data_IF_451938965811
#
_entry.id   IF_451938965811
#
_cell.length_a   1.000
_cell.length_b   1.000
_cell.length_c   1.000
_cell.angle_alpha   90.00
_cell.angle_beta   90.00
_cell.angle_gamma   90.00
#
_symmetry.space_group_name_H-M   'P 1'
#
loop_
_entity.id
_entity.type
_entity.pdbx_description
1 polymer ?
#
# COMPACT_ATOMS: atom_id res chain seq x y z
N UNK A 1 -67.32 -48.57 36.00
CA UNK A 1 -66.97 -47.20 35.19
C UNK A 1 -65.62 -47.15 34.88
N UNK A 2 -65.26 -47.72 33.15
CA UNK A 2 -64.17 -47.86 32.79
C UNK A 2 -63.12 -47.06 32.67
N UNK A 3 -62.10 -47.15 33.50
CA UNK A 3 -60.87 -46.06 32.94
C UNK A 3 -60.00 -46.11 31.70
N UNK A 4 -59.65 -45.79 31.32
CA UNK A 4 -58.94 -45.89 30.00
C UNK A 4 -57.15 -45.81 30.21
N UNK A 5 -56.28 -46.55 30.06
CA UNK A 5 -54.88 -46.47 29.97
C UNK A 5 -54.63 -46.02 28.84
N UNK A 6 -54.26 -44.84 29.43
CA UNK A 6 -53.21 -43.85 27.87
C UNK A 6 -51.41 -44.75 28.17
N UNK A 7 -51.65 -45.22 26.92
CA UNK A 7 -49.59 -45.75 26.86
C UNK A 7 -48.60 -44.56 26.24
N UNK A 8 -48.04 -44.42 26.87
CA UNK A 8 -47.25 -43.16 26.48
C UNK A 8 -46.07 -44.02 25.45
N UNK A 9 -45.91 -43.31 23.98
CA UNK A 9 -45.13 -44.09 23.35
C UNK A 9 -43.82 -43.27 23.73
N UNK A 10 -42.31 -43.72 23.63
CA UNK A 10 -41.56 -43.02 24.20
C UNK A 10 -40.51 -43.01 22.60
N UNK A 11 -40.96 -41.64 22.00
CA UNK A 11 -39.64 -41.85 20.67
C UNK A 11 -38.29 -41.29 20.80
N UNK A 12 -37.95 -42.32 21.04
CA UNK A 12 -36.04 -42.06 20.75
C UNK A 12 -35.72 -40.80 19.61
N UNK A 13 -35.25 -40.13 19.99
CA UNK A 13 -34.55 -39.07 18.79
C UNK A 13 -33.23 -39.91 18.58
N UNK A 14 -33.15 -40.05 17.36
CA UNK A 14 -31.60 -39.94 16.63
C UNK A 14 -31.23 -38.81 16.08
N UNK A 15 -29.80 -38.33 17.27
CA UNK A 15 -29.23 -37.14 16.63
C UNK A 15 -28.12 -37.84 16.09
N UNK A 16 -28.40 -37.51 14.74
CA UNK A 16 -27.06 -37.79 13.18
C UNK A 16 -26.09 -36.84 14.02
N UNK A 17 -24.93 -37.44 14.41
CA UNK A 17 -23.80 -36.05 14.40
C UNK A 17 -23.52 -36.28 12.45
N UNK A 18 -24.09 -35.00 11.87
CA UNK A 18 -23.25 -34.39 10.81
C UNK A 18 -21.88 -34.07 11.29
N UNK A 19 -20.50 -35.11 10.84
CA UNK A 19 -19.16 -34.86 10.90
C UNK A 19 -19.09 -33.77 10.00
N UNK A 20 -19.07 -32.19 9.90
CA UNK A 20 -19.21 -31.32 9.28
C UNK A 20 -17.62 -31.45 8.93
N UNK A 21 -17.16 -31.30 7.58
CA UNK A 21 -15.72 -31.56 7.53
C UNK A 21 -15.20 -30.55 7.38
N UNK A 22 -14.23 -29.17 7.77
CA UNK A 22 -13.99 -28.30 7.78
C UNK A 22 -13.08 -28.21 6.82
N UNK A 23 -13.68 -27.64 5.97
CA UNK A 23 -12.57 -27.23 4.54
C UNK A 23 -11.61 -25.76 5.02
N UNK A 24 -10.07 -26.64 5.30
CA UNK A 24 -9.12 -26.11 5.66
C UNK A 24 -9.01 -24.74 4.54
N UNK A 25 -9.58 -23.26 4.54
CA UNK A 25 -9.45 -22.14 3.77
C UNK A 25 -7.17 -22.34 3.81
N UNK A 26 -7.13 -23.24 2.54
CA UNK A 26 -5.90 -22.05 1.58
C UNK A 26 -5.74 -21.23 1.92
N UNK A 27 -5.41 -20.35 2.78
CA UNK A 27 -5.35 -19.26 2.97
C UNK A 27 -3.94 -19.14 1.89
N UNK A 28 -3.88 -18.89 0.85
CA UNK A 28 -2.59 -18.85 0.12
C UNK A 28 -1.58 -18.14 1.24
N UNK A 29 -0.46 -18.45 1.51
CA UNK A 29 0.51 -17.93 2.15
C UNK A 29 0.90 -17.15 1.45
N UNK A 30 0.88 -15.78 1.06
CA UNK A 30 1.42 -15.03 -0.16
C UNK A 30 3.26 -14.70 0.54
N UNK A 31 3.62 -15.83 -0.05
CA UNK A 31 5.46 -15.87 -0.11
C UNK A 31 5.79 -14.32 -0.79
N UNK A 32 5.29 -13.48 0.06
CA UNK A 32 6.07 -12.07 0.05
C UNK A 32 7.36 -12.39 -0.16
N UNK A 33 8.11 -12.49 -0.61
CA UNK A 33 9.79 -13.30 -1.45
C UNK A 33 10.33 -12.27 -0.85
N UNK A 34 10.46 -12.25 0.95
CA UNK A 34 11.55 -12.05 1.80
C UNK A 34 12.58 -13.29 1.72
N UNK A 35 13.53 -12.55 0.85
CA UNK A 35 15.09 -13.12 0.97
C UNK A 35 15.28 -13.16 2.35
N UNK A 36 16.18 -14.39 3.04
CA UNK A 36 16.63 -14.40 3.98
C UNK A 36 17.66 -13.56 4.90
N UNK A 37 17.78 -12.47 3.98
CA UNK A 37 18.96 -11.32 4.13
C UNK A 37 17.96 -9.73 4.80
N UNK A 38 16.56 -9.85 4.83
CA UNK A 38 16.21 -8.87 5.10
C UNK A 38 15.58 -8.23 4.18
N UNK A 39 15.54 -7.93 2.26
CA UNK A 39 15.47 -7.36 1.65
C UNK A 39 13.84 -8.03 1.16
N UNK A 40 13.01 -6.97 0.22
CA UNK A 40 12.10 -7.31 -0.78
C UNK A 40 12.26 -6.08 -1.84
N UNK A 41 11.42 -6.34 -2.42
CA UNK A 41 11.39 -5.77 -3.74
C UNK A 41 9.79 -5.21 -3.99
N UNK A 42 9.13 -3.72 -3.78
CA UNK A 42 7.78 -3.19 -4.77
C UNK A 42 7.87 -2.84 -5.84
N UNK A 43 7.07 -2.37 -6.61
CA UNK A 43 6.63 -1.87 -7.56
C UNK A 43 5.25 -1.69 -7.74
N UNK A 44 5.52 -0.61 -8.76
CA UNK A 44 3.65 0.24 -9.09
C UNK A 44 3.82 0.81 -10.66
N UNK A 45 2.95 0.01 -11.67
CA UNK A 45 2.53 1.04 -12.52
C UNK A 45 1.77 2.38 -11.75
N UNK A 46 2.02 3.61 -12.46
CA UNK A 46 1.50 5.07 -12.09
C UNK A 46 0.74 5.45 -13.01
N UNK A 47 -0.80 5.30 -12.95
CA UNK A 47 -1.74 5.93 -14.17
C UNK A 47 -2.76 6.70 -13.38
N UNK A 48 -3.41 7.76 -13.96
CA UNK A 48 -4.22 8.83 -13.59
C UNK A 48 -5.61 7.50 -12.76
N UNK A 49 -6.10 6.72 -13.49
CA UNK A 49 -7.28 6.17 -13.21
C UNK A 49 -7.08 5.37 -11.86
N UNK A 50 -6.09 5.30 -11.24
CA UNK A 50 -5.55 4.76 -9.64
C UNK A 50 -5.60 5.65 -8.27
N UNK A 51 -5.41 7.24 -9.38
CA UNK A 51 -5.99 8.44 -8.24
C UNK A 51 -7.33 8.26 -7.58
N UNK A 52 -7.22 9.06 -6.68
CA UNK A 52 -8.94 9.08 -5.94
C UNK A 52 -9.10 10.54 -5.49
N UNK A 53 -9.92 11.25 -6.30
CA UNK A 53 -10.65 10.79 -7.46
C UNK A 53 -9.88 10.53 -8.50
N UNK A 54 -10.00 9.36 -9.32
CA UNK A 54 -9.67 8.92 -10.63
C UNK A 54 -9.44 10.25 -11.71
N UNK A 55 -8.10 10.23 -12.20
CA UNK A 55 -8.14 11.24 -13.35
C UNK A 55 -7.78 10.52 -14.22
N UNK A 56 -8.29 11.77 -15.74
CA UNK A 56 -8.11 11.22 -17.17
C UNK A 56 -7.32 12.05 -17.49
N UNK A 57 -5.79 11.62 -17.33
CA UNK A 57 -4.47 11.70 -18.25
C UNK A 57 -3.67 10.90 -19.21
N UNK A 58 -3.44 11.31 -19.93
CA UNK A 58 -2.15 10.40 -20.65
C UNK A 58 -1.10 10.20 -19.78
N UNK A 59 -0.70 10.94 -18.86
CA UNK A 59 0.12 10.37 -17.94
C UNK A 59 0.33 9.24 -17.47
N UNK A 60 1.52 8.59 -17.14
CA UNK A 60 1.80 7.40 -16.74
C UNK A 60 3.77 7.18 -16.40
N UNK A 61 3.41 6.38 -15.33
CA UNK A 61 5.21 6.12 -14.57
C UNK A 61 5.18 4.76 -14.13
N UNK A 62 6.71 4.77 -13.86
CA UNK A 62 6.68 3.11 -12.78
C UNK A 62 7.23 3.58 -11.15
N UNK A 63 6.97 3.04 -10.56
CA UNK A 63 7.62 2.95 -9.36
C UNK A 63 8.54 1.53 -8.97
N UNK A 64 9.87 1.44 -8.57
CA UNK A 64 10.32 0.45 -8.16
C UNK A 64 11.23 0.86 -7.02
N UNK A 65 10.85 -0.12 -5.41
CA UNK A 65 11.78 -0.09 -4.46
C UNK A 65 12.72 -1.52 -4.30
N UNK A 66 13.61 -1.27 -3.70
CA UNK A 66 14.25 -2.26 -2.91
C UNK A 66 14.56 -1.67 -1.47
N UNK A 67 13.45 -2.51 -0.58
CA UNK A 67 13.93 -2.12 1.03
C UNK A 67 14.53 -2.82 1.63
N UNK A 68 15.29 -2.75 2.55
CA UNK A 68 16.59 -3.19 3.44
C UNK A 68 16.08 -3.11 5.12
N UNK A 69 15.67 -3.62 5.73
CA UNK A 69 15.41 -3.99 7.07
C UNK A 69 16.38 -4.02 7.48
N UNK A 70 17.56 -4.69 7.37
CA UNK A 70 19.02 -4.70 8.20
C UNK A 70 19.80 -2.80 7.93
N UNK A 71 19.80 -2.70 6.70
CA UNK A 71 20.48 -1.77 6.85
C UNK A 71 19.64 -0.18 7.17
N UNK A 72 18.03 -0.56 6.82
CA UNK A 72 17.13 0.66 7.16
C UNK A 72 16.84 1.24 6.50
N UNK A 73 17.09 0.74 4.72
CA UNK A 73 17.54 1.59 3.54
C UNK A 73 16.20 1.32 2.96
N UNK A 74 16.27 2.19 1.67
CA UNK A 74 14.63 2.38 0.74
C UNK A 74 15.45 2.34 -0.34
N UNK A 75 16.01 2.02 -1.26
CA UNK A 75 16.73 2.65 -2.53
C UNK A 75 15.63 2.02 -3.83
N UNK A 76 15.07 2.92 -4.49
CA UNK A 76 13.94 3.63 -5.24
C UNK A 76 14.54 3.98 -6.82
N UNK A 77 13.62 4.16 -7.30
CA UNK A 77 14.04 4.55 -8.76
C UNK A 77 11.94 4.67 -9.14
N UNK A 78 11.55 6.26 -9.67
CA UNK A 78 10.72 6.49 -10.04
C UNK A 78 10.74 7.09 -11.39
N UNK A 79 9.83 6.84 -12.34
CA UNK A 79 9.65 7.40 -13.86
C UNK A 79 8.64 7.71 -14.15
N UNK A 80 8.69 9.19 -14.65
CA UNK A 80 7.48 9.78 -15.15
C UNK A 80 7.40 10.07 -16.94
N UNK A 81 5.94 10.26 -17.41
CA UNK A 81 6.11 10.95 -18.33
C UNK A 81 4.58 11.38 -18.79
N UNK A 82 4.63 12.22 -19.87
CA UNK A 82 3.09 12.70 -20.58
C UNK A 82 2.31 13.38 -19.46
N UNK A 83 2.80 13.90 -17.93
CA UNK A 83 2.24 14.88 -17.75
C UNK A 83 1.52 15.98 -17.64
N UNK A 84 0.14 16.40 -17.59
CA UNK A 84 -0.62 17.39 -18.33
C UNK A 84 0.11 18.70 -17.77
N UNK A 85 0.55 19.15 -16.60
CA UNK A 85 0.67 19.91 -15.69
C UNK A 85 2.16 20.03 -15.79
N UNK A 86 3.23 20.85 -14.97
CA UNK A 86 4.00 20.84 -14.34
C UNK A 86 4.10 20.29 -13.41
N UNK A 87 5.35 19.23 -13.24
CA UNK A 87 5.29 18.47 -11.92
C UNK A 87 5.66 19.07 -10.90
N UNK A 88 5.09 18.82 -9.60
CA UNK A 88 5.21 19.58 -8.33
C UNK A 88 6.13 18.61 -7.46
N UNK A 89 5.71 18.00 -7.02
CA UNK A 89 6.23 16.60 -6.07
C UNK A 89 5.72 15.31 -6.34
N UNK A 90 6.41 14.33 -5.50
CA UNK A 90 6.20 12.92 -6.00
C UNK A 90 6.50 12.17 -4.38
N UNK A 91 5.63 11.70 -3.71
CA UNK A 91 5.59 10.95 -2.48
C UNK A 91 5.37 9.22 -2.68
N UNK A 92 5.81 9.00 -1.45
CA UNK A 92 5.35 7.58 -1.10
C UNK A 92 4.16 7.91 0.07
N UNK A 93 3.02 7.54 0.26
CA UNK A 93 1.63 7.43 1.26
C UNK A 93 1.86 5.93 1.86
N UNK A 94 0.71 5.70 2.94
CA UNK A 94 0.89 4.87 3.64
C UNK A 94 -0.98 4.87 3.45
N UNK A 95 -1.71 3.89 2.75
CA UNK A 95 -3.23 4.10 2.35
C UNK A 95 -3.27 2.72 1.74
N UNK A 96 -4.68 1.78 1.90
CA UNK A 96 -4.62 0.97 1.27
C UNK A 96 -5.13 1.41 -0.04
N UNK A 97 -5.41 0.30 -1.03
CA UNK A 97 -6.04 1.37 -2.53
C UNK A 97 -7.64 1.43 -2.50
N UNK A 98 -7.99 2.51 -3.27
CA UNK A 98 -8.99 3.80 -3.12
C UNK A 98 -8.78 4.44 -2.34
N UNK A 99 -7.83 4.59 -1.26
CA UNK A 99 -7.89 5.89 -0.15
C UNK A 99 -7.22 6.34 -0.22
N UNK A 100 -7.25 7.69 -0.03
CA UNK A 100 -5.85 9.02 0.30
C UNK A 100 -5.58 8.38 1.59
N UNK A 101 -3.88 8.12 2.40
CA UNK A 101 -3.39 8.25 3.08
C UNK A 101 -2.49 9.26 3.15
N UNK A 102 -1.65 9.35 4.75
CA UNK A 102 -0.82 10.65 4.92
C UNK A 102 0.67 10.22 4.07
N UNK A 103 1.12 11.35 4.03
CA UNK A 103 2.63 11.10 3.57
C UNK A 103 3.48 10.35 4.00
N UNK A 104 4.64 9.59 4.00
CA UNK A 104 5.15 8.74 4.44
C UNK A 104 6.45 9.22 4.61
N UNK A 105 7.23 9.28 3.04
CA UNK A 105 8.14 10.34 2.50
C UNK A 105 8.28 10.64 1.47
N UNK A 106 9.21 11.83 0.51
CA UNK A 106 9.47 12.18 -0.28
C UNK A 106 10.11 11.56 -1.31
N UNK A 107 9.68 11.98 -2.64
CA UNK A 107 10.60 11.20 -3.60
C UNK A 107 11.18 12.21 -4.43
N UNK A 108 10.64 13.37 -4.42
CA UNK A 108 11.09 14.30 -4.92
C UNK A 108 10.39 15.92 -4.78
N UNK A 109 10.46 17.51 -5.15
CA UNK A 109 9.60 18.35 -4.56
C UNK A 109 9.66 19.22 -5.25
N UNK A 110 9.02 20.18 -6.33
CA UNK A 110 9.89 21.53 -6.89
C UNK A 110 8.72 22.76 -5.93
N UNK A 111 8.05 22.12 -4.92
CA UNK A 111 7.71 23.09 -3.97
C UNK A 111 8.35 23.66 -3.15
N UNK A 112 8.27 25.09 -2.51
CA UNK A 112 8.38 26.09 -1.20
C UNK A 112 8.87 24.98 -0.06
N UNK A 113 10.13 24.53 0.05
CA UNK A 113 9.73 24.05 1.59
C UNK A 113 10.05 22.56 1.42
N UNK A 114 10.42 22.42 1.02
CA UNK A 114 10.26 20.67 0.95
C UNK A 114 10.93 19.92 2.50
N UNK A 115 10.55 18.69 3.06
CA UNK A 115 11.67 18.49 3.72
C UNK A 115 13.24 18.11 3.88
N UNK A 116 14.31 18.63 4.50
CA UNK A 116 15.29 18.47 4.31
C UNK A 116 15.81 17.06 3.53
N UNK A 117 16.84 17.44 2.55
CA UNK A 117 17.08 16.10 1.73
C UNK A 117 16.74 15.82 0.44
N UNK A 118 15.09 16.42 0.38
CA UNK A 118 14.05 15.99 -0.69
C UNK A 118 14.69 17.15 -2.06
N UNK A 119 15.29 15.84 -3.19
CA UNK A 119 15.92 16.31 -4.30
C UNK A 119 14.74 17.01 -5.72
N UNK A 120 14.64 18.10 -5.90
CA UNK A 120 13.63 18.43 -6.79
C UNK A 120 13.40 17.37 -7.83
N UNK A 121 11.67 18.01 -8.90
CA UNK A 121 11.31 16.89 -9.45
C UNK A 121 11.94 17.11 -10.77
N UNK A 122 12.53 16.32 -11.74
CA UNK A 122 13.04 16.78 -13.40
C UNK A 122 11.54 17.00 -14.08
N UNK A 123 11.58 17.66 -15.11
CA UNK A 123 10.82 17.50 -16.41
C UNK A 123 10.36 16.11 -16.63
N UNK A 124 9.65 16.24 -17.13
CA UNK A 124 9.12 14.86 -18.24
C UNK A 124 9.56 15.00 -19.28
N UNK A 125 10.27 13.60 -20.02
CA UNK A 125 9.88 12.18 -19.52
C UNK A 125 11.46 12.33 -18.69
N UNK A 126 11.24 11.88 -17.03
CA UNK A 126 12.11 12.09 -15.95
C UNK A 126 12.21 10.47 -15.12
N UNK A 127 12.94 10.45 -15.00
CA UNK A 127 13.78 9.44 -13.79
C UNK A 127 14.23 10.05 -12.70
N UNK A 128 13.60 9.67 -11.10
CA UNK A 128 14.42 10.23 -10.06
C UNK A 128 14.76 8.90 -9.37
N UNK A 129 16.06 8.84 -9.00
CA UNK A 129 16.60 8.08 -8.26
C UNK A 129 16.77 8.19 -6.73
N UNK A 130 16.79 7.54 -5.85
CA UNK A 130 17.60 8.08 -4.73
C UNK A 130 17.28 6.54 -3.18
N UNK A 131 17.88 7.27 -1.97
CA UNK A 131 17.50 6.30 -1.27
C UNK A 131 17.21 6.89 0.27
N UNK A 132 15.70 6.29 0.68
CA UNK A 132 15.09 6.56 2.10
C UNK A 132 15.51 6.13 2.99
N UNK A 133 15.99 7.00 3.98
CA UNK A 133 16.41 6.56 5.77
C UNK A 133 15.47 7.27 6.84
N UNK A 134 15.65 6.19 7.70
CA UNK A 134 14.64 6.75 8.57
C UNK A 134 14.43 8.62 9.04
N UNK A 135 15.33 9.14 8.77
CA UNK A 135 15.41 10.59 9.04
C UNK A 135 14.55 10.94 7.55
N UNK A 136 14.07 10.42 6.82
CA UNK A 136 13.36 10.71 5.69
C UNK A 136 11.87 10.57 5.57
N UNK A 137 11.53 9.57 6.83
CA UNK A 137 10.28 9.32 6.91
C UNK A 137 9.90 10.62 7.71
N UNK A 138 8.67 10.95 7.14
CA UNK A 138 8.36 12.29 8.09
C UNK A 138 6.71 11.65 8.52
N UNK A 139 5.80 10.38 8.61
CA UNK A 139 4.61 10.47 9.20
C UNK A 139 3.93 9.18 7.97
N UNK A 140 2.74 9.01 8.07
CA UNK A 140 1.74 10.09 9.22
C UNK A 140 1.59 9.29 10.19
N UNK A 141 1.97 10.55 11.40
CA UNK A 141 2.11 10.04 13.15
C UNK A 141 0.39 9.90 13.15
N UNK A 142 -0.66 10.80 12.54
CA UNK A 142 -2.08 10.32 12.46
C UNK A 142 -2.49 9.16 12.12
N UNK A 143 -1.85 8.14 11.71
CA UNK A 143 -2.54 6.83 11.27
C UNK A 143 -1.52 5.94 12.18
N UNK A 144 -0.54 6.23 12.94
CA UNK A 144 0.56 5.48 13.90
C UNK A 144 1.86 4.97 13.59
N UNK A 145 2.30 6.15 12.18
CA UNK A 145 3.20 6.06 11.41
C UNK A 145 4.19 7.71 12.49
N UNK A 146 4.74 7.27 13.41
CA UNK A 146 5.88 9.09 13.37
C UNK A 146 6.67 9.08 12.89
N UNK A 147 7.20 10.07 12.80
CA UNK A 147 8.61 10.59 12.19
C UNK A 147 9.31 9.50 12.26
N UNK A 148 10.55 9.04 11.46
CA UNK A 148 11.85 8.09 11.34
C UNK A 148 11.31 6.60 12.07
N UNK A 149 9.49 6.26 12.13
CA UNK A 149 9.71 5.24 11.81
C UNK A 149 9.43 4.14 10.99
N UNK A 150 10.47 3.76 10.07
CA UNK A 150 11.26 3.26 8.98
C UNK A 150 10.46 1.53 9.31
N UNK A 151 10.46 1.15 9.98
CA UNK A 151 10.02 -0.63 10.35
C UNK A 151 8.35 -0.45 9.64
N UNK A 152 7.76 0.31 10.36
CA UNK A 152 6.53 0.69 10.46
C UNK A 152 6.06 1.13 8.85
N UNK A 153 7.05 1.13 8.21
CA UNK A 153 6.08 2.15 6.76
C UNK A 153 6.86 1.13 5.98
N UNK A 154 8.42 0.21 6.04
CA UNK A 154 8.56 -0.87 5.45
C UNK A 154 7.67 -2.26 5.52
N UNK A 155 7.10 -2.72 6.48
CA UNK A 155 6.29 -3.34 6.47
C UNK A 155 4.74 -3.22 5.62
N UNK A 156 4.08 -1.54 5.72
CA UNK A 156 2.91 -1.38 4.83
C UNK A 156 3.35 -1.12 3.58
N UNK A 157 4.66 -1.55 3.18
CA UNK A 157 5.26 -1.25 1.74
C UNK A 157 5.36 -2.87 1.00
N UNK A 158 5.70 -3.89 2.15
CA UNK A 158 5.40 -5.16 1.82
C UNK A 158 4.19 -6.11 2.24
N UNK A 159 3.46 -5.40 2.91
CA UNK A 159 2.01 -5.60 2.90
C UNK A 159 0.89 -4.86 2.01
N UNK A 160 1.08 -4.23 0.86
CA UNK A 160 0.63 -3.30 -0.46
C UNK A 160 -0.12 -2.32 0.29
N UNK A 161 0.42 -1.70 1.69
CA UNK A 161 -0.63 -0.95 2.35
C UNK A 161 0.30 0.91 2.01
N UNK A 162 1.05 0.68 0.79
CA UNK A 162 1.64 1.72 0.79
C UNK A 162 1.60 2.50 -1.00
N UNK A 163 1.42 3.27 -1.39
CA UNK A 163 1.40 3.69 -2.97
C UNK A 163 2.44 4.84 -3.15
N UNK A 164 2.50 4.94 -4.56
CA UNK A 164 3.37 6.22 -5.24
C UNK A 164 2.60 7.18 -5.95
N UNK A 165 2.49 8.18 -5.87
CA UNK A 165 2.01 9.37 -6.77
C UNK A 165 3.02 10.72 -7.14
N UNK A 166 2.48 11.04 -8.15
CA UNK A 166 3.04 12.29 -8.94
C UNK A 166 2.18 13.10 -8.78
N UNK A 167 2.39 14.32 -8.46
CA UNK A 167 1.54 15.45 -8.52
C UNK A 167 1.74 16.79 -9.69
N UNK A 168 1.30 17.59 -10.43
CA UNK A 168 1.02 18.40 -11.58
C UNK A 168 0.97 19.36 -10.88
N UNK A 169 1.01 20.63 -11.49
CA UNK A 169 0.09 21.84 -11.39
C UNK A 169 -1.46 21.93 -11.74
N UNK A 170 -1.94 20.65 -13.04
CA UNK A 170 -2.94 20.84 -12.98
C UNK A 170 -4.02 19.83 -12.42
N UNK A 171 -2.96 19.06 -11.88
CA UNK A 171 -3.78 17.67 -9.98
C UNK A 171 -2.75 17.78 -9.10
N UNK A 172 -3.14 18.90 -8.70
CA UNK A 172 -2.08 19.16 -7.20
C UNK A 172 -2.80 17.84 -5.95
N UNK A 173 -3.68 17.21 -6.18
CA UNK A 173 -3.61 16.12 -5.35
C UNK A 173 -3.75 14.95 -6.24
N UNK A 174 -2.78 14.95 -6.93
CA UNK A 174 -1.92 13.36 -7.79
C UNK A 174 -2.59 13.17 -9.23
N UNK A 175 -1.37 13.34 -9.80
CA UNK A 175 -2.29 13.14 -11.50
C UNK A 175 -1.80 11.53 -11.37
N UNK A 176 -1.41 10.79 -11.79
CA UNK A 176 -0.97 9.42 -11.45
C UNK A 176 -0.46 8.82 -9.93
N UNK A 177 -1.22 7.97 -9.91
CA UNK A 177 -0.78 6.86 -8.70
C UNK A 177 -0.84 5.63 -9.29
N UNK A 178 0.30 4.89 -8.48
CA UNK A 178 0.49 3.42 -8.21
C UNK A 178 0.64 2.51 -7.08
N UNK A 179 -0.51 1.24 -6.35
CA UNK A 179 -0.47 0.64 -5.22
C UNK A 179 1.00 -0.09 -5.39
N UNK A 180 1.87 -0.04 -4.78
CA UNK A 180 3.10 -0.80 -3.91
C UNK A 180 2.68 -2.10 -3.81
N UNK A 181 3.45 -3.23 -4.43
CA UNK A 181 3.27 -4.55 -4.71
C UNK A 181 4.78 -5.48 -4.60
#
# INVERSE_FOLDING_TARGET
MKGRMLKSGLVMFVCAAAAGSLMANDDGDRDHGHNKDGRFVVRAELIGLQEVPAVSTPAHGSFRAVVDTVANTITYRLTYDALEGTVTQSHVHFGQRNVNGGISFFLCSNLPSPPPGTQACPTPPAEVVGVITPENVIGPAGQGIPPAAFAEIAAAMDDGFAYANVHSTLAPGGEIRGQLR
#
